data_IF_586501098279
#
_entry.id   IF_586501098279
#
_cell.length_a   1.000
_cell.length_b   1.000
_cell.length_c   1.000
_cell.angle_alpha   90.00
_cell.angle_beta   90.00
_cell.angle_gamma   90.00
#
_symmetry.space_group_name_H-M   'P 1'
#
loop_
_entity.id
_entity.type
_entity.pdbx_description
1 polymer ?
#
# COMPACT_ATOMS: atom_id res chain seq x y z
N UNK A 1 -14.99 -0.36 -2.48
CA UNK A 1 -14.46 -0.96 -2.05
C UNK A 1 -13.14 -1.93 -2.72
N UNK A 2 -11.89 -1.33 -2.81
CA UNK A 2 -11.19 -2.57 -3.58
C UNK A 2 -10.90 -3.85 -2.38
N UNK A 3 -10.68 -4.87 -3.02
CA UNK A 3 -9.76 -6.27 -2.53
C UNK A 3 -9.42 -6.13 -1.84
N UNK A 4 -8.87 -6.26 -0.37
CA UNK A 4 -8.32 -5.76 0.62
C UNK A 4 -8.17 -7.07 1.50
N UNK A 5 -6.66 -7.54 2.12
CA UNK A 5 -6.80 -8.69 2.45
C UNK A 5 -7.64 -8.79 3.82
N UNK A 6 -8.03 -10.49 4.14
CA UNK A 6 -8.77 -10.18 5.27
C UNK A 6 -7.40 -11.47 6.26
N UNK A 7 -7.88 -10.76 7.69
CA UNK A 7 -6.43 -11.45 8.42
C UNK A 7 -7.69 -11.61 9.58
N UNK A 8 -7.03 -13.59 10.09
CA UNK A 8 -8.02 -13.81 11.30
C UNK A 8 -6.52 -13.46 12.63
N UNK A 9 -7.61 -12.90 13.52
CA UNK A 9 -7.00 -12.46 14.72
C UNK A 9 -7.96 -12.82 16.01
N UNK A 10 -7.18 -13.44 16.68
CA UNK A 10 -8.57 -13.51 18.20
C UNK A 10 -9.67 -14.49 17.73
N UNK A 11 -9.54 -15.54 16.93
CA UNK A 11 -10.85 -16.34 16.53
C UNK A 11 -11.75 -15.43 15.68
N UNK A 12 -11.65 -14.34 15.13
CA UNK A 12 -12.12 -13.33 14.14
C UNK A 12 -11.49 -12.94 12.83
N UNK A 13 -12.50 -13.02 12.28
CA UNK A 13 -11.99 -12.38 10.48
C UNK A 13 -12.11 -11.27 10.76
N UNK A 14 -11.13 -10.43 10.21
CA UNK A 14 -11.14 -8.75 9.99
C UNK A 14 -10.98 -8.50 8.64
N UNK A 15 -11.66 -7.30 8.06
CA UNK A 15 -11.62 -6.86 7.66
C UNK A 15 -11.70 -4.96 7.35
N UNK A 16 -11.00 -4.56 6.49
CA UNK A 16 -11.28 -2.89 6.36
C UNK A 16 -11.98 -2.97 5.04
N UNK A 17 -13.09 -1.70 5.29
CA UNK A 17 -13.81 -1.39 4.52
C UNK A 17 -13.92 0.48 4.36
N UNK A 18 -14.80 0.81 3.30
CA UNK A 18 -14.90 2.30 3.23
C UNK A 18 -16.50 2.27 2.61
N UNK A 19 -17.22 3.20 3.10
CA UNK A 19 -18.13 3.31 1.79
C UNK A 19 -18.48 5.08 1.85
N UNK A 20 -19.24 5.38 1.30
CA UNK A 20 -19.28 6.85 0.38
C UNK A 20 -20.81 7.81 0.55
N UNK A 21 -20.87 8.51 1.75
CA UNK A 21 -22.19 9.04 2.32
C UNK A 21 -22.28 10.66 2.62
N UNK A 22 -22.26 11.57 1.84
CA UNK A 22 -23.38 10.90 0.78
C UNK A 22 -23.03 10.57 -0.37
N UNK A 23 -23.69 9.71 -1.67
CA UNK A 23 -23.13 9.07 -2.15
C UNK A 23 -22.76 9.93 -3.98
N UNK A 24 -21.89 10.91 -3.36
CA UNK A 24 -21.36 11.96 -4.68
C UNK A 24 -20.77 12.13 -4.16
N UNK A 25 -19.35 12.84 -4.79
CA UNK A 25 -17.97 12.78 -4.89
C UNK A 25 -17.13 12.44 -4.41
N UNK A 26 -16.27 11.50 -5.05
CA UNK A 26 -15.70 10.78 -5.33
C UNK A 26 -14.58 10.78 -4.31
N UNK A 27 -14.12 9.64 -3.54
CA UNK A 27 -13.14 9.86 -2.26
C UNK A 27 -13.44 11.20 -1.53
N UNK A 28 -14.04 12.57 -1.42
CA UNK A 28 -13.99 13.38 -0.47
C UNK A 28 -15.37 12.86 0.56
N UNK A 29 -16.37 11.84 0.12
CA UNK A 29 -17.39 12.02 0.98
C UNK A 29 -16.97 10.31 1.59
N UNK A 30 -15.82 9.75 1.54
CA UNK A 30 -15.42 8.33 2.07
C UNK A 30 -15.67 8.47 3.45
N UNK A 31 -15.69 7.05 4.04
CA UNK A 31 -15.65 7.16 5.12
C UNK A 31 -14.96 5.73 5.83
N UNK A 32 -13.95 6.01 6.53
CA UNK A 32 -13.24 4.56 7.13
C UNK A 32 -14.09 3.71 8.15
N UNK A 33 -13.93 2.23 8.05
CA UNK A 33 -14.66 1.21 8.88
C UNK A 33 -13.69 0.44 8.92
N UNK A 34 -13.93 -0.88 9.91
CA UNK A 34 -13.99 -2.11 9.82
C UNK A 34 -15.16 -3.37 10.12
N UNK A 35 -15.09 -4.59 9.49
CA UNK A 35 -15.71 -5.28 10.19
C UNK A 35 -15.18 -6.73 10.22
N UNK A 36 -15.60 -7.45 10.94
CA UNK A 36 -15.31 -8.58 11.88
C UNK A 36 -15.97 -9.62 12.02
N UNK A 37 -16.24 -10.77 11.72
CA UNK A 37 -17.06 -11.94 12.00
C UNK A 37 -15.52 -13.28 12.49
N UNK A 38 -17.27 -13.98 13.84
CA UNK A 38 -16.25 -15.32 14.21
C UNK A 38 -15.61 -16.18 13.16
N UNK A 39 -14.61 -16.95 13.30
CA UNK A 39 -14.23 -17.71 12.28
C UNK A 39 -14.90 -19.13 11.71
N UNK A 40 -15.69 -19.38 12.31
CA UNK A 40 -16.76 -20.25 12.60
C UNK A 40 -18.27 -19.35 12.57
N UNK A 41 -18.69 -18.32 12.26
CA UNK A 41 -19.50 -17.81 11.54
C UNK A 41 -20.20 -18.48 9.75
N UNK A 42 -21.81 -18.19 9.82
CA UNK A 42 -22.08 -18.34 8.78
C UNK A 42 -21.65 -16.51 7.99
N UNK A 43 -21.03 -16.49 7.17
CA UNK A 43 -20.60 -15.73 6.48
C UNK A 43 -22.06 -14.86 5.83
N UNK A 44 -22.63 -15.22 5.58
CA UNK A 44 -24.19 -14.88 5.22
C UNK A 44 -24.91 -14.43 5.23
N UNK A 45 -24.58 -14.35 7.11
CA UNK A 45 -25.53 -13.90 7.71
C UNK A 45 -25.38 -12.63 8.39
N UNK A 46 -25.90 -11.82 7.45
CA UNK A 46 -25.26 -10.28 7.82
C UNK A 46 -25.38 -9.76 9.51
N UNK A 47 -25.83 -10.71 10.51
CA UNK A 47 -26.35 -10.03 12.23
C UNK A 47 -24.93 -10.73 12.79
N UNK A 48 -24.42 -12.09 12.26
CA UNK A 48 -23.37 -11.93 12.83
C UNK A 48 -21.58 -11.20 12.71
N UNK A 49 -21.99 -10.30 11.72
CA UNK A 49 -20.65 -9.32 11.39
C UNK A 49 -21.04 -8.08 12.71
N UNK A 50 -19.82 -7.99 12.83
CA UNK A 50 -19.65 -6.83 14.09
C UNK A 50 -19.20 -5.76 12.68
N UNK A 51 -19.55 -4.25 13.11
CA UNK A 51 -19.16 -3.31 12.22
C UNK A 51 -18.78 -1.90 12.97
N UNK A 52 -17.98 -1.34 12.83
CA UNK A 52 -17.23 -0.14 13.42
C UNK A 52 -18.17 0.71 13.00
N UNK A 53 -17.67 2.02 14.03
CA UNK A 53 -18.29 3.17 13.34
C UNK A 53 -17.67 3.99 12.25
N UNK A 54 -17.61 4.78 11.77
CA UNK A 54 -17.78 5.26 10.61
C UNK A 54 -16.78 6.62 10.74
N UNK A 55 -15.75 6.65 10.07
CA UNK A 55 -14.65 7.92 10.39
C UNK A 55 -14.88 8.45 9.08
N UNK A 56 -14.73 9.78 8.98
CA UNK A 56 -14.65 10.71 7.82
C UNK A 56 -13.30 10.80 7.51
N UNK A 57 -13.09 11.45 6.14
CA UNK A 57 -11.90 11.65 6.22
C UNK A 57 -12.07 14.00 6.28
N UNK A 58 -10.70 14.05 7.10
CA UNK A 58 -10.99 15.62 7.09
C UNK A 58 -10.09 16.45 6.37
N UNK A 59 -10.68 17.05 5.12
CA UNK A 59 -9.88 17.78 4.33
C UNK A 59 -8.46 18.31 4.78
N UNK A 60 -8.92 18.85 6.07
CA UNK A 60 -7.53 20.08 6.64
C UNK A 60 -6.29 18.95 6.70
N UNK A 61 -6.00 17.79 6.94
CA UNK A 61 -5.36 16.56 7.33
C UNK A 61 -4.22 16.49 5.43
N UNK A 62 -4.43 17.46 4.89
CA UNK A 62 -3.81 17.03 3.26
C UNK A 62 -4.29 16.26 2.57
N UNK A 63 -4.17 15.90 1.71
CA UNK A 63 -4.58 15.06 0.88
C UNK A 63 -6.33 15.19 0.61
N UNK A 64 -6.83 14.19 0.14
CA UNK A 64 -8.56 14.39 -0.48
C UNK A 64 -9.09 13.14 0.27
N UNK A 65 -8.94 12.22 0.59
CA UNK A 65 -9.48 10.85 0.79
C UNK A 65 -8.61 9.97 1.43
N UNK A 66 -9.43 9.04 2.28
CA UNK A 66 -8.61 7.72 2.79
C UNK A 66 -9.44 6.56 1.89
N UNK A 67 -8.91 5.66 1.89
CA UNK A 67 -9.60 4.06 1.26
C UNK A 67 -8.67 3.23 1.44
N UNK A 68 -8.79 1.65 1.04
CA UNK A 68 -8.21 0.55 0.39
C UNK A 68 -7.34 0.27 1.94
N UNK A 69 -8.06 0.38 2.85
CA UNK A 69 -7.06 0.24 4.13
C UNK A 69 -6.69 -1.54 4.38
N UNK A 70 -5.77 -1.48 5.34
CA UNK A 70 -4.80 -3.09 5.69
C UNK A 70 -5.03 -3.27 6.89
N UNK A 71 -5.85 -4.38 7.50
CA UNK A 71 -5.28 -4.52 8.79
C UNK A 71 -4.92 -5.40 9.52
N UNK A 72 -3.98 -4.74 10.25
CA UNK A 72 -2.43 -5.22 10.99
C UNK A 72 -2.55 -5.43 12.16
N UNK A 73 -1.64 -6.16 12.43
CA UNK A 73 -1.63 -6.92 14.25
C UNK A 73 -0.28 -5.65 14.73
N UNK A 74 -0.18 -4.99 15.49
CA UNK A 74 1.26 -4.73 15.98
C UNK A 74 1.66 -5.76 16.79
N UNK A 75 3.22 -5.47 17.12
CA UNK A 75 4.10 -6.55 18.05
C UNK A 75 3.33 -6.41 19.27
N UNK A 76 2.64 -6.01 19.72
CA UNK A 76 1.90 -5.59 21.13
C UNK A 76 0.32 -6.78 21.14
N UNK A 77 0.17 -6.69 19.80
CA UNK A 77 -1.05 -7.68 19.24
C UNK A 77 -2.13 -6.69 19.19
N UNK A 78 -2.18 -5.21 19.29
CA UNK A 78 -3.14 -4.27 18.78
C UNK A 78 -3.59 -4.46 17.34
N UNK A 79 -4.76 -4.48 17.24
CA UNK A 79 -5.22 -3.95 15.41
C UNK A 79 -5.33 -2.75 14.95
N UNK A 80 -4.77 -2.09 13.99
CA UNK A 80 -5.24 -1.05 13.44
C UNK A 80 -5.35 -1.28 11.84
N UNK A 81 -5.86 -0.19 11.35
CA UNK A 81 -6.26 0.08 9.77
C UNK A 81 -5.50 0.71 9.15
N UNK A 82 -4.13 0.48 8.28
CA UNK A 82 -3.69 1.15 7.78
C UNK A 82 -4.21 1.63 6.25
N UNK A 83 -4.61 2.91 6.01
CA UNK A 83 -5.34 3.32 5.21
C UNK A 83 -4.32 4.01 3.99
N UNK A 84 -4.83 4.05 2.47
CA UNK A 84 -3.98 4.74 1.60
C UNK A 84 -4.75 6.33 2.19
N UNK A 85 -3.77 7.24 1.79
CA UNK A 85 -3.76 8.29 2.05
C UNK A 85 -3.60 9.35 -0.01
N UNK A 86 -5.37 9.63 -0.10
CA UNK A 86 -5.03 9.68 -1.41
C UNK A 86 -4.87 11.36 -2.15
N UNK A 87 -3.63 11.24 -2.59
CA UNK A 87 -3.02 12.81 -3.12
C UNK A 87 -1.86 13.51 -2.20
N UNK A 88 -1.91 12.96 -0.91
CA UNK A 88 -0.44 13.34 -0.06
C UNK A 88 0.33 13.82 -0.80
N UNK A 89 1.48 15.02 -0.91
CA UNK A 89 2.70 14.99 -1.11
C UNK A 89 3.60 15.63 0.04
N UNK A 90 4.35 14.95 0.75
CA UNK A 90 4.76 13.70 0.76
C UNK A 90 3.65 12.92 0.93
N UNK A 91 3.92 11.79 0.96
CA UNK A 91 3.06 10.33 0.62
C UNK A 91 3.10 10.08 2.06
N UNK A 92 2.09 9.89 2.47
CA UNK A 92 1.55 9.05 3.79
C UNK A 92 0.75 8.12 3.57
N UNK A 93 0.65 7.13 4.79
CA UNK A 93 -0.49 6.05 4.94
C UNK A 93 -1.30 7.20 6.50
N UNK A 94 -2.43 6.38 6.79
CA UNK A 94 -3.16 7.01 7.57
C UNK A 94 -3.50 5.59 8.44
N UNK A 95 -3.01 5.56 9.92
CA UNK A 95 -3.33 4.35 10.81
C UNK A 95 -4.41 4.68 11.89
N UNK A 96 -5.55 3.83 11.42
CA UNK A 96 -6.40 4.12 12.88
C UNK A 96 -6.41 3.24 13.83
N UNK A 97 -6.58 3.12 14.72
CA UNK A 97 -6.60 2.26 16.03
C UNK A 97 -7.69 1.58 15.46
N UNK A 98 -8.35 -0.18 16.34
CA UNK A 98 -9.37 -0.81 16.34
C UNK A 98 -9.52 -0.91 17.68
N UNK A 99 -10.23 -0.95 18.10
CA UNK A 99 -11.36 -1.61 19.35
C UNK A 99 -11.20 -2.94 19.62
N UNK A 100 -10.68 -3.34 21.01
CA UNK A 100 -10.71 -5.17 20.80
C UNK A 100 -11.93 -5.58 20.24
N UNK A 101 -13.14 -5.34 21.15
CA UNK A 101 -14.67 -5.39 20.48
C UNK A 101 -14.91 -4.93 18.98
N UNK A 102 -13.87 -4.12 17.83
CA UNK A 102 -14.51 -4.09 16.92
C UNK A 102 -15.83 -3.11 16.26
N UNK A 103 -16.25 -2.92 17.80
CA UNK A 103 -17.10 -1.73 17.23
C UNK A 103 -17.15 -0.36 16.93
N UNK A 104 -15.60 0.08 17.32
CA UNK A 104 -15.52 1.13 17.35
C UNK A 104 -13.34 1.70 16.47
N UNK A 105 -13.36 2.29 15.54
CA UNK A 105 -12.13 2.92 14.95
C UNK A 105 -12.14 4.52 15.48
N UNK A 106 -10.76 4.69 15.80
CA UNK A 106 -9.78 5.73 15.93
C UNK A 106 -8.73 6.84 15.13
N UNK A 107 -8.93 7.61 14.96
CA UNK A 107 -7.45 8.49 13.98
C UNK A 107 -7.15 9.84 14.83
N UNK A 108 -5.94 9.52 15.41
CA UNK A 108 -5.31 10.53 16.22
C UNK A 108 -4.34 11.35 15.29
N UNK A 109 -4.12 12.40 14.95
CA UNK A 109 -3.88 13.22 14.10
C UNK A 109 -2.43 13.53 13.86
N UNK A 110 -1.57 13.69 14.82
CA UNK A 110 -0.82 13.74 15.67
C UNK A 110 -0.19 12.82 15.52
N UNK A 111 -0.53 11.33 15.51
CA UNK A 111 -0.03 10.06 15.28
C UNK A 111 0.06 9.32 14.76
N UNK A 112 -1.18 9.57 13.53
CA UNK A 112 -1.77 8.32 12.69
C UNK A 112 -1.19 8.66 11.83
N UNK A 113 -0.81 9.49 11.23
CA UNK A 113 0.37 9.87 9.95
C UNK A 113 1.29 9.09 9.78
N UNK A 114 1.88 8.22 8.69
CA UNK A 114 2.84 7.23 9.09
C UNK A 114 3.57 7.52 7.10
N UNK A 115 4.56 8.11 7.40
CA UNK A 115 5.58 8.39 6.39
C UNK A 115 5.80 6.68 5.65
N UNK A 116 4.78 6.38 4.52
CA UNK A 116 5.05 5.41 3.93
C UNK A 116 5.08 5.90 2.50
N UNK A 117 6.23 5.82 1.57
CA UNK A 117 6.78 6.00 0.34
C UNK A 117 5.67 5.09 -0.24
N UNK A 118 4.80 5.71 -1.40
CA UNK A 118 3.46 5.17 -1.98
C UNK A 118 1.99 4.77 -1.13
N UNK A 119 2.27 5.26 -0.24
CA UNK A 119 0.92 5.50 0.33
C UNK A 119 -0.16 6.79 0.21
N UNK A 120 0.06 7.00 -1.15
CA UNK A 120 -1.13 7.91 -2.02
C UNK A 120 -1.67 6.75 -2.63
N UNK A 121 -1.12 5.47 -2.47
CA UNK A 121 -1.39 4.76 -4.06
C UNK A 121 -2.02 3.33 -2.96
N UNK A 122 -3.03 2.23 -3.73
CA UNK A 122 -3.18 1.27 -3.09
C UNK A 122 -1.97 0.33 -2.58
N UNK A 123 -1.43 -0.31 -1.45
CA UNK A 123 -0.46 -1.03 -0.93
C UNK A 123 -1.17 -1.92 -0.47
N UNK A 124 -0.43 -3.26 0.19
CA UNK A 124 -0.80 -4.26 0.80
C UNK A 124 0.41 -4.74 1.74
N UNK A 125 0.37 -5.05 2.89
CA UNK A 125 0.83 -5.47 3.85
C UNK A 125 0.72 -6.70 4.51
N UNK A 126 1.88 -7.42 4.60
CA UNK A 126 1.87 -8.72 5.14
C UNK A 126 3.39 -8.80 6.28
N UNK A 127 3.03 -9.71 7.02
CA UNK A 127 3.66 -9.99 8.44
C UNK A 127 4.94 -10.95 8.03
N UNK A 128 6.48 -11.08 8.16
CA UNK A 128 6.98 -12.00 7.73
C UNK A 128 7.31 -12.19 8.84
N UNK A 129 7.40 -14.33 9.12
CA UNK A 129 7.89 -14.68 10.50
C UNK A 129 9.35 -15.22 10.23
N UNK A 130 9.64 -14.60 9.23
CA UNK A 130 11.29 -15.51 9.17
C UNK A 130 12.37 -13.67 9.30
N UNK A 131 12.12 -12.33 8.85
CA UNK A 131 12.77 -11.48 9.13
C UNK A 131 12.01 -10.94 10.31
N UNK A 132 10.84 -11.28 10.70
CA UNK A 132 9.88 -10.05 11.76
C UNK A 132 9.96 -8.89 11.50
N UNK A 133 9.49 -8.72 10.51
CA UNK A 133 8.89 -7.45 9.54
C UNK A 133 7.94 -6.91 8.95
N UNK A 134 6.98 -6.56 9.02
CA UNK A 134 5.78 -5.81 8.47
C UNK A 134 6.51 -5.75 6.92
N UNK A 135 6.02 -6.32 5.76
CA UNK A 135 6.41 -6.24 4.27
C UNK A 135 4.85 -5.49 3.88
N UNK A 136 5.28 -4.18 2.53
CA UNK A 136 4.61 -4.12 2.06
C UNK A 136 4.88 -4.15 0.80
N UNK A 137 4.15 -3.91 -0.42
CA UNK A 137 4.00 -3.78 -1.85
C UNK A 137 3.59 -2.62 -2.05
N UNK A 138 4.06 -1.36 -2.68
CA UNK A 138 3.83 -0.05 -2.83
C UNK A 138 4.31 0.50 -4.28
N UNK A 139 3.64 1.57 -4.48
CA UNK A 139 4.08 2.56 -5.65
C UNK A 139 4.83 3.71 -5.26
N UNK A 140 6.27 4.27 -4.93
CA UNK A 140 6.37 4.83 -4.50
C UNK A 140 6.71 6.11 -5.58
N UNK A 141 6.56 7.41 -5.33
CA UNK A 141 6.93 8.52 -6.20
C UNK A 141 8.54 8.52 -6.21
N UNK A 142 9.28 8.44 -7.44
CA UNK A 142 10.33 8.66 -7.56
C UNK A 142 10.65 10.29 -7.16
N UNK A 143 12.00 10.72 -6.87
CA UNK A 143 11.80 12.12 -6.80
C UNK A 143 11.83 12.81 -8.15
N UNK A 144 12.52 12.61 -9.46
CA UNK A 144 12.39 12.83 -10.61
C UNK A 144 10.47 13.22 -11.00
N UNK A 145 9.67 12.23 -10.28
CA UNK A 145 8.22 12.60 -10.47
C UNK A 145 7.80 13.81 -9.14
N UNK A 146 8.52 13.97 -8.70
CA UNK A 146 8.15 14.89 -7.34
C UNK A 146 6.97 15.78 -7.67
N UNK A 147 6.73 16.38 -9.21
CA UNK A 147 6.18 17.55 -9.01
C UNK A 147 5.31 17.07 -9.67
N UNK A 148 4.57 15.76 -9.95
CA UNK A 148 3.48 14.97 -10.44
C UNK A 148 2.50 14.76 -9.40
N UNK A 149 1.39 14.77 -9.68
CA UNK A 149 0.57 14.09 -8.93
C UNK A 149 0.42 12.53 -8.69
N UNK A 150 0.90 12.08 -7.03
CA UNK A 150 1.32 11.21 -6.77
C UNK A 150 0.80 10.05 -6.92
N UNK A 151 -0.80 10.13 -6.88
CA UNK A 151 -1.90 9.00 -7.21
C UNK A 151 -2.23 8.82 -8.78
N UNK A 152 -0.90 9.12 -9.87
CA UNK A 152 -0.80 9.30 -11.21
C UNK A 152 0.79 8.53 -10.96
N UNK A 153 1.77 8.37 -10.28
CA UNK A 153 2.72 8.09 -10.45
C UNK A 153 2.70 6.52 -10.21
N UNK A 154 2.40 5.71 -11.20
CA UNK A 154 2.49 3.98 -10.33
C UNK A 154 3.31 3.10 -11.33
N UNK A 155 4.72 4.05 -12.24
CA UNK A 155 5.51 3.24 -12.86
C UNK A 155 6.44 2.55 -12.16
N UNK A 156 6.57 2.11 -10.86
CA UNK A 156 7.08 1.48 -10.04
C UNK A 156 6.24 0.83 -8.43
N UNK A 157 7.02 -0.38 -8.80
CA UNK A 157 6.24 -1.25 -8.01
C UNK A 157 7.48 -1.52 -6.74
N UNK A 158 7.50 -1.51 -5.46
CA UNK A 158 8.94 -1.53 -4.66
C UNK A 158 8.16 -2.38 -3.15
N UNK A 159 9.06 -3.02 -2.81
CA UNK A 159 9.04 -4.06 -1.07
C UNK A 159 9.53 -2.34 -0.22
N UNK A 160 8.87 -2.49 0.63
CA UNK A 160 8.92 -2.21 1.92
C UNK A 160 8.91 -2.64 3.03
N UNK A 161 9.89 -2.58 3.99
CA UNK A 161 9.73 -3.26 5.90
C UNK A 161 9.89 -2.03 6.57
N UNK A 162 8.95 -2.37 7.72
CA UNK A 162 8.62 -1.59 8.91
C UNK A 162 8.62 -2.75 10.07
N UNK A 163 9.74 -2.41 11.10
CA UNK A 163 9.51 -3.49 12.69
C UNK A 163 8.30 -3.01 13.29
N UNK A 164 7.49 -1.58 13.07
CA UNK A 164 6.45 -1.66 14.00
C UNK A 164 5.53 -0.26 13.64
N UNK A 165 5.22 -0.67 11.99
CA UNK A 165 3.97 0.01 11.08
C UNK A 165 3.97 1.62 11.09
N UNK A 166 5.19 1.92 11.57
CA UNK A 166 5.34 3.61 11.47
C UNK A 166 6.68 3.94 10.96
N UNK A 167 7.84 3.35 10.91
CA UNK A 167 8.76 3.41 10.64
C UNK A 167 9.27 2.47 9.19
N UNK A 168 8.82 2.92 8.02
CA UNK A 168 8.86 2.28 6.61
C UNK A 168 9.95 2.87 5.99
N UNK A 169 10.69 1.93 5.44
CA UNK A 169 11.65 1.82 5.03
C UNK A 169 11.50 1.14 3.18
N UNK A 170 11.94 1.88 2.46
CA UNK A 170 12.38 1.65 0.80
C UNK A 170 13.59 0.55 0.91
N UNK A 171 13.04 -0.54 0.72
CA UNK A 171 13.97 -1.80 0.35
C UNK A 171 14.71 -2.00 -1.12
N UNK A 172 13.86 -2.69 -1.90
CA UNK A 172 14.12 -2.53 -3.09
C UNK A 172 12.99 -2.34 -4.06
N UNK A 173 13.36 -1.97 -5.46
CA UNK A 173 12.46 -1.60 -6.98
C UNK A 173 12.55 -3.49 -7.34
N UNK A 174 10.82 -3.68 -7.29
CA UNK A 174 10.56 -5.13 -7.66
C UNK A 174 10.19 -4.89 -9.52
N UNK A 175 9.51 -3.86 -9.67
CA UNK A 175 9.20 -3.52 -11.28
C UNK A 175 9.19 -1.92 -11.08
N UNK A 176 9.95 -1.59 -12.28
CA UNK A 176 10.37 -0.57 -12.92
C UNK A 176 9.94 -0.23 -14.45
N UNK A 177 9.01 1.49 -14.52
CA UNK A 177 9.60 1.27 -16.05
C UNK A 177 9.46 3.06 -16.28
N UNK A 178 10.45 3.89 -16.90
CA UNK A 178 11.00 4.65 -17.37
C UNK A 178 9.88 6.00 -17.46
N UNK A 179 8.59 5.44 -17.89
CA UNK A 179 7.81 6.63 -18.99
C UNK A 179 6.82 6.16 -17.97
N UNK A 180 6.39 7.24 -16.81
CA UNK A 180 5.65 7.34 -15.94
C UNK A 180 4.00 7.98 -16.55
N UNK A 181 4.19 7.55 -18.09
CA UNK A 181 2.62 8.14 -18.27
C UNK A 181 1.84 6.79 -19.10
N UNK A 182 2.46 5.72 -19.66
CA UNK A 182 1.89 4.67 -19.87
C UNK A 182 2.23 3.48 -18.87
N UNK A 183 2.83 3.71 -18.34
CA UNK A 183 3.42 2.02 -17.43
C UNK A 183 2.80 2.48 -15.21
N UNK A 184 2.07 1.31 -15.28
CA UNK A 184 1.68 1.21 -13.81
C UNK A 184 1.60 -0.30 -13.17
N UNK A 185 2.17 -0.39 -12.37
CA UNK A 185 2.65 -1.47 -11.81
C UNK A 185 1.55 -1.45 -10.24
N UNK A 186 0.54 -1.88 -10.23
CA UNK A 186 -0.29 -1.44 -9.51
C UNK A 186 -1.33 -2.45 -8.99
N UNK A 187 -2.22 -2.14 -7.51
CA UNK A 187 -3.06 -3.13 -7.38
C UNK A 187 -2.49 -4.24 -6.47
N UNK A 188 -1.24 -4.67 -6.21
CA UNK A 188 -0.94 -5.88 -6.19
C UNK A 188 -1.28 -6.94 -5.14
N UNK A 189 -1.11 -8.15 -4.91
CA UNK A 189 -2.09 -9.08 -4.34
C UNK A 189 -0.80 -10.25 -4.38
N UNK A 190 -0.26 -11.03 -3.14
CA UNK A 190 0.72 -11.96 -3.01
C UNK A 190 1.00 -12.08 -1.82
N UNK A 191 1.85 -13.19 -1.84
CA UNK A 191 2.10 -14.50 -0.71
C UNK A 191 3.56 -14.60 -0.68
N UNK A 192 4.07 -14.96 0.44
CA UNK A 192 5.51 -15.54 0.98
C UNK A 192 5.29 -16.89 0.71
N UNK A 193 6.40 -17.96 -0.38
CA UNK A 193 6.24 -18.82 -0.43
C UNK A 193 7.85 -19.04 0.16
N UNK A 194 8.49 -19.88 0.88
CA UNK A 194 9.84 -20.05 1.32
C UNK A 194 10.82 -18.70 1.33
N UNK A 195 12.09 -18.45 0.11
CA UNK A 195 12.32 -17.43 -0.32
C UNK A 195 11.85 -16.32 -1.44
N UNK A 196 10.44 -16.88 -1.37
CA UNK A 196 9.97 -16.03 -2.82
C UNK A 196 9.13 -14.94 -2.35
N UNK A 197 8.32 -13.91 -3.56
CA UNK A 197 7.50 -13.47 -2.93
C UNK A 197 6.64 -13.98 -4.89
N UNK A 198 5.90 -14.46 -4.32
CA UNK A 198 4.94 -14.43 -5.78
C UNK A 198 3.58 -13.55 -5.56
N UNK A 199 3.77 -12.70 -6.90
CA UNK A 199 2.80 -11.30 -7.40
C UNK A 199 2.10 -11.28 -8.29
N UNK A 200 1.14 -10.99 -8.02
CA UNK A 200 0.49 -10.48 -9.30
C UNK A 200 0.19 -8.85 -9.32
N UNK A 201 0.15 -8.36 -10.33
CA UNK A 201 0.44 -6.78 -10.65
C UNK A 201 -0.87 -6.50 -11.32
N UNK A 202 -1.76 -5.84 -11.40
CA UNK A 202 -2.76 -4.64 -12.53
C UNK A 202 -1.46 -4.13 -13.29
N UNK A 203 -1.33 -4.12 -14.17
CA UNK A 203 -0.03 -3.78 -15.46
C UNK A 203 -0.84 -2.62 -16.45
N UNK A 204 -0.57 -1.49 -16.24
CA UNK A 204 -0.63 -1.22 -17.50
C UNK A 204 0.85 -0.83 -18.38
N UNK A 205 0.94 -1.47 -19.57
CA UNK A 205 1.89 -1.14 -19.97
C UNK A 205 1.91 -0.95 -21.45
N UNK A 206 2.76 -0.77 -22.62
CA UNK A 206 2.74 -0.52 -23.95
C UNK A 206 2.02 -1.67 -24.57
N UNK A 207 1.35 -1.78 -25.84
CA UNK A 207 1.60 -3.07 -26.09
C UNK A 207 1.10 -2.67 -27.82
N UNK A 208 1.05 -3.77 -29.09
CA UNK A 208 1.08 -3.15 -30.33
C UNK A 208 -0.45 -2.81 -30.83
N UNK A 209 -1.56 -3.05 -29.64
CA UNK A 209 -3.02 -2.42 -29.99
C UNK A 209 -3.08 -1.06 -29.47
N UNK A 210 -2.29 -0.12 -28.80
CA UNK A 210 -2.37 1.38 -28.46
C UNK A 210 -2.09 1.20 -27.00
N UNK A 211 -1.97 -0.04 -26.53
CA UNK A 211 -1.85 0.32 -24.97
C UNK A 211 -3.03 1.05 -23.92
N UNK A 212 -2.60 0.95 -22.88
CA UNK A 212 -3.02 1.13 -21.67
C UNK A 212 -3.94 2.98 -22.38
N UNK A 213 -4.99 3.54 -22.05
CA UNK A 213 -5.56 4.61 -21.84
C UNK A 213 -4.92 5.79 -20.84
N UNK A 214 -3.86 5.38 -19.87
CA UNK A 214 -3.50 5.71 -18.80
C UNK A 214 -2.79 4.94 -18.10
N UNK A 215 -1.76 5.24 -17.06
CA UNK A 215 -1.00 4.40 -16.52
C UNK A 215 -1.71 3.86 -14.84
N UNK A 216 -3.50 4.11 -15.07
CA UNK A 216 -4.46 3.19 -13.75
C UNK A 216 -5.06 2.24 -14.69
N UNK A 217 -5.39 2.32 -15.52
CA UNK A 217 -6.47 1.41 -16.25
C UNK A 217 -5.41 0.69 -17.05
N UNK A 218 -5.12 -0.23 -16.59
CA UNK A 218 -4.53 -1.61 -16.95
C UNK A 218 -4.64 -2.36 -17.94
N UNK A 219 -3.83 -2.79 -18.63
CA UNK A 219 -4.57 -3.63 -19.95
C UNK A 219 -3.88 -5.47 -19.39
N UNK A 220 -2.99 -5.47 -18.61
CA UNK A 220 -2.81 -6.07 -17.60
C UNK A 220 -2.77 -6.94 -16.73
N UNK A 221 -2.79 -8.38 -16.48
CA UNK A 221 -2.69 -8.72 -15.30
C UNK A 221 -1.51 -9.92 -15.32
N UNK A 222 -0.39 -9.52 -14.46
CA UNK A 222 1.11 -10.16 -15.00
C UNK A 222 1.68 -10.86 -13.19
N UNK A 223 2.11 -11.84 -13.79
CA UNK A 223 2.97 -12.66 -12.42
C UNK A 223 4.20 -12.24 -12.16
N UNK A 224 4.50 -12.37 -11.25
CA UNK A 224 5.93 -12.41 -11.05
C UNK A 224 6.63 -13.10 -9.70
N UNK A 225 7.77 -13.85 -10.19
CA UNK A 225 8.42 -14.58 -9.04
C UNK A 225 9.23 -13.55 -8.38
N UNK A 226 9.69 -13.08 -7.23
CA UNK A 226 10.73 -12.61 -6.51
C UNK A 226 11.92 -13.12 -5.93
N UNK A 227 13.16 -14.24 -6.30
CA UNK A 227 13.53 -15.23 -5.85
C UNK A 227 14.58 -14.10 -4.18
N UNK A 228 15.19 -14.81 -3.20
CA UNK A 228 15.60 -14.35 -2.76
C UNK A 228 15.34 -12.77 -1.88
N UNK A 229 13.90 -12.99 -1.82
CA UNK A 229 13.45 -11.41 -1.57
C UNK A 229 14.12 -10.32 -0.24
N UNK A 230 14.27 -11.73 0.97
CA UNK A 230 14.40 -11.35 1.98
C UNK A 230 16.27 -10.36 1.96
N UNK A 231 17.50 -10.56 0.96
CA UNK A 231 17.85 -10.19 0.78
C UNK A 231 18.04 -9.27 -0.29
N UNK A 232 17.28 -8.68 -0.97
CA UNK A 232 17.23 -7.62 -1.63
C UNK A 232 17.64 -6.47 -1.29
N UNK A 233 17.96 -5.62 -1.81
CA UNK A 233 18.43 -4.17 -1.91
C UNK A 233 17.76 -3.53 -2.67
N UNK A 234 18.27 -1.73 -2.85
CA UNK A 234 17.93 -0.74 -3.87
C UNK A 234 19.29 -1.20 -5.01
N UNK A 235 20.34 -1.28 -4.81
CA UNK A 235 21.58 -1.88 -5.53
C UNK A 235 21.19 -3.27 -6.56
N UNK A 236 20.14 -4.02 -6.10
CA UNK A 236 19.61 -4.89 -6.87
C UNK A 236 18.70 -4.64 -7.98
N UNK A 237 18.78 -4.67 -9.63
CA UNK A 237 18.14 -4.09 -10.85
C UNK A 237 16.74 -5.34 -10.88
N UNK A 238 15.74 -4.23 -10.80
CA UNK A 238 13.95 -4.65 -10.79
C UNK A 238 13.61 -5.77 -12.12
N UNK A 239 12.88 -6.51 -11.75
CA UNK A 239 12.52 -7.26 -12.75
C UNK A 239 12.19 -6.76 -13.94
N UNK A 240 12.83 -7.56 -14.99
CA UNK A 240 12.43 -7.20 -16.28
C UNK A 240 13.41 -6.09 -16.60
N UNK A 241 14.51 -6.00 -16.55
CA UNK A 241 15.68 -5.00 -16.87
C UNK A 241 15.22 -3.42 -17.28
N UNK A 242 15.20 -2.64 -16.93
CA UNK A 242 15.07 -1.51 -16.87
C UNK A 242 15.67 -0.67 -15.73
N UNK A 243 17.11 -0.21 -15.91
CA UNK A 243 18.24 0.28 -14.29
C UNK A 243 17.56 0.93 -13.59
N UNK A 244 17.83 0.67 -11.78
CA UNK A 244 17.29 1.59 -11.46
C UNK A 244 18.07 2.87 -11.07
N UNK A 245 19.72 3.38 -11.95
CA UNK A 245 20.12 4.55 -11.54
C UNK A 245 18.69 5.39 -12.28
N UNK A 246 17.85 5.18 -13.13
CA UNK A 246 17.12 5.96 -13.60
C UNK A 246 15.98 6.24 -12.61
N UNK A 247 15.65 5.63 -11.19
CA UNK A 247 14.81 5.86 -10.43
C UNK A 247 15.51 7.01 -8.96
N UNK A 248 17.29 6.57 -9.42
CA UNK A 248 17.94 7.12 -7.95
C UNK A 248 19.01 8.23 -8.66
N UNK A 249 18.62 9.27 -9.46
CA UNK A 249 19.37 9.98 -10.04
C UNK A 249 20.65 10.34 -9.17
N UNK A 250 20.29 10.67 -7.66
CA UNK A 250 21.03 11.67 -6.97
C UNK A 250 21.43 10.61 -5.83
N UNK A 251 21.86 9.66 -5.63
CA UNK A 251 22.57 8.88 -4.48
C UNK A 251 24.03 9.13 -4.93
N UNK A 252 24.49 9.33 -6.04
CA UNK A 252 25.88 9.06 -6.80
C UNK A 252 26.27 10.92 -6.04
N UNK A 253 25.19 11.24 -5.70
CA UNK A 253 25.55 13.37 -5.21
C UNK A 253 25.62 13.79 -4.02
N UNK A 254 25.07 12.30 -2.99
CA UNK A 254 25.35 12.71 -1.78
C UNK A 254 26.33 11.80 -0.99
N UNK A 255 27.48 10.92 -1.74
CA UNK A 255 28.32 10.80 -1.29
C UNK A 255 29.21 12.03 -0.83
N UNK A 256 29.65 11.98 0.33
CA UNK A 256 30.48 13.05 0.98
C UNK A 256 31.69 13.28 -0.12
N UNK A 257 32.02 14.60 -0.53
CA UNK A 257 33.01 14.82 -1.06
C UNK A 257 34.19 15.02 -0.41
N UNK A 258 34.96 14.12 -0.07
CA UNK A 258 35.67 13.84 0.56
C UNK A 258 37.23 15.14 0.14
N UNK A 259 37.13 16.26 0.95
CA UNK A 259 38.15 17.46 0.39
C UNK A 259 39.49 17.01 0.59
N UNK A 260 40.18 16.38 -0.23
CA UNK A 260 41.89 16.75 -0.59
C UNK A 260 42.23 17.98 0.19
#
# INVERSE_FOLDING_TARGET
CAPMPVIEHRGRLWRAMEDRNPPKDWGKNFRAFVMSVPVDADLLDADQWTISNRVAYNPEWGGTAWLEGNIVRDPQGKLWNLLRNHRTAPEKGCRLAISEDGHSIDFQPESGFVDLPGGSKKFSILWDEVSQMYLALANPCAPQFAARRPDQTRNALALMSSPDLVHWELRTILLYHPDVAVAGFQYPDWLIEGDQLLVLSRTAFPDPFGGPPNPHDANYLTFHRVENFRQRTLADPPLGGYPTHTWMPDLEQQQPRVRK
#
